data_IF_583922296841
#
_entry.id   IF_583922296841
#
_cell.length_a   1.000
_cell.length_b   1.000
_cell.length_c   1.000
_cell.angle_alpha   90.00
_cell.angle_beta   90.00
_cell.angle_gamma   90.00
#
_symmetry.space_group_name_H-M   'P 1'
#
loop_
_entity.id
_entity.type
_entity.pdbx_description
1 polymer ?
#
# COMPACT_ATOMS: atom_id res chain seq x y z
N UNK A 1 -4.82 -13.57 -14.46
CA UNK A 1 -5.42 -14.21 -13.14
C UNK A 1 -6.71 -13.40 -12.44
N UNK A 2 -7.29 -14.61 -11.73
CA UNK A 2 -8.97 -13.64 -11.95
C UNK A 2 -8.95 -13.35 -9.96
N UNK A 3 -9.44 -12.49 -9.43
CA UNK A 3 -9.75 -12.69 -7.97
C UNK A 3 -11.35 -11.92 -7.86
N UNK A 4 -11.77 -12.53 -7.32
CA UNK A 4 -13.31 -12.33 -7.56
C UNK A 4 -13.32 -11.76 -8.88
N UNK A 5 -14.03 -10.53 -9.16
CA UNK A 5 -14.27 -9.78 -10.21
C UNK A 5 -13.45 -9.03 -11.27
N UNK A 6 -12.27 -9.19 -10.56
CA UNK A 6 -10.93 -8.19 -10.83
C UNK A 6 -10.51 -9.58 -11.86
N UNK A 7 -9.49 -8.80 -13.31
CA UNK A 7 -9.05 -9.27 -14.33
C UNK A 7 -7.63 -8.63 -14.44
N UNK A 8 -6.81 -9.50 -13.28
CA UNK A 8 -5.39 -9.01 -13.65
C UNK A 8 -4.71 -9.38 -15.28
N UNK A 9 -3.62 -8.53 -15.47
CA UNK A 9 -3.12 -8.59 -16.50
C UNK A 9 -1.41 -8.23 -15.60
N UNK A 10 -0.50 -9.07 -16.87
CA UNK A 10 0.86 -8.77 -16.10
C UNK A 10 1.02 -7.00 -15.85
N UNK A 11 1.93 -6.81 -15.07
CA UNK A 11 2.25 -5.22 -15.33
C UNK A 11 3.08 -4.88 -16.51
N UNK A 12 3.85 -5.65 -17.33
CA UNK A 12 4.23 -5.54 -18.18
C UNK A 12 3.66 -5.27 -20.02
N UNK A 13 2.29 -6.02 -19.26
CA UNK A 13 1.46 -5.53 -20.63
C UNK A 13 0.39 -4.56 -20.40
N UNK A 14 0.60 -3.83 -19.32
CA UNK A 14 -0.54 -2.63 -18.50
C UNK A 14 0.31 -1.62 -17.72
N UNK A 15 1.66 -1.44 -18.44
CA UNK A 15 2.55 -0.23 -17.53
C UNK A 15 1.68 1.10 -16.58
N UNK A 16 0.86 1.72 -18.04
CA UNK A 16 -0.30 2.78 -17.85
C UNK A 16 -1.11 2.46 -16.87
N UNK A 17 -0.99 1.53 -16.09
CA UNK A 17 -2.04 1.16 -14.30
C UNK A 17 -1.37 1.08 -13.89
N UNK A 18 0.24 2.07 -13.72
CA UNK A 18 0.90 1.98 -12.51
C UNK A 18 1.24 2.97 -12.34
N UNK A 19 1.37 3.59 -11.16
CA UNK A 19 1.67 4.82 -10.93
C UNK A 19 3.34 4.99 -10.92
N UNK A 20 3.81 6.06 -11.96
CA UNK A 20 5.48 6.25 -11.68
C UNK A 20 6.45 5.41 -11.28
N UNK A 21 6.14 6.14 -9.81
CA UNK A 21 7.44 5.38 -8.39
C UNK A 21 7.06 3.81 -8.65
N UNK A 22 5.50 3.30 -8.72
CA UNK A 22 5.54 2.18 -8.37
C UNK A 22 6.15 1.16 -9.35
N UNK A 23 5.54 1.83 -10.75
CA UNK A 23 6.71 0.82 -11.75
C UNK A 23 7.72 0.73 -11.97
N UNK A 24 8.86 2.47 -11.21
CA UNK A 24 9.90 2.29 -11.70
C UNK A 24 10.72 1.14 -10.19
N UNK A 25 10.14 0.99 -9.65
CA UNK A 25 10.34 0.08 -7.74
C UNK A 25 10.25 -1.19 -8.35
N UNK A 26 9.14 -1.85 -9.33
CA UNK A 26 9.12 -3.40 -9.79
C UNK A 26 9.71 -3.58 -10.69
N UNK A 27 10.28 -2.72 -11.81
CA UNK A 27 10.82 -2.84 -12.40
C UNK A 27 12.89 -3.00 -12.10
N UNK A 28 13.08 -2.74 -11.07
CA UNK A 28 14.45 -2.72 -10.17
C UNK A 28 14.07 -4.67 -9.79
N UNK A 29 13.36 -5.04 -9.54
CA UNK A 29 12.80 -6.33 -9.09
C UNK A 29 13.75 -7.31 -9.58
N UNK A 30 14.65 -8.37 -8.94
CA UNK A 30 15.22 -9.19 -10.00
C UNK A 30 14.53 -10.56 -9.30
N UNK A 31 14.52 -11.70 -9.80
CA UNK A 31 14.24 -12.73 -9.54
C UNK A 31 13.02 -13.11 -9.22
N UNK A 32 12.05 -11.76 -9.61
CA UNK A 32 10.98 -11.75 -9.50
C UNK A 32 9.78 -12.29 -11.15
N UNK A 33 8.97 -12.90 -11.06
CA UNK A 33 8.03 -13.56 -12.10
C UNK A 33 6.95 -12.74 -12.24
N UNK A 34 7.73 -11.86 -13.97
CA UNK A 34 6.31 -10.87 -14.61
C UNK A 34 4.73 -11.02 -14.14
N UNK A 35 4.68 -12.79 -14.12
CA UNK A 35 3.39 -13.06 -14.02
C UNK A 35 3.26 -13.22 -12.28
N UNK A 36 3.99 -12.50 -11.25
CA UNK A 36 3.67 -12.79 -9.63
C UNK A 36 3.25 -11.70 -9.33
N UNK A 37 3.24 -10.60 -10.59
CA UNK A 37 3.04 -9.08 -10.00
C UNK A 37 2.04 -8.87 -10.98
N UNK A 38 0.71 -8.14 -10.61
CA UNK A 38 -0.24 -8.14 -11.63
C UNK A 38 -1.41 -6.98 -11.55
N UNK A 39 -2.14 -6.41 -12.52
CA UNK A 39 -2.37 -5.17 -12.53
C UNK A 39 -3.84 -5.14 -12.48
N UNK A 40 -5.09 -5.08 -12.10
CA UNK A 40 -6.34 -4.78 -12.36
C UNK A 40 -6.72 -3.16 -12.96
N UNK A 41 -7.76 -3.07 -14.11
CA UNK A 41 -8.16 -2.05 -14.24
C UNK A 41 -9.61 -1.99 -13.53
N UNK A 42 -9.94 -0.54 -12.76
CA UNK A 42 -11.10 -0.72 -11.91
C UNK A 42 -12.08 0.42 -12.80
N UNK A 43 -13.11 0.60 -12.40
CA UNK A 43 -13.62 1.90 -11.85
C UNK A 43 -13.11 2.39 -10.49
N UNK A 44 -12.99 4.31 -11.01
CA UNK A 44 -12.95 4.60 -9.82
C UNK A 44 -13.90 5.31 -9.02
N UNK A 45 -15.08 5.42 -9.38
CA UNK A 45 -15.49 5.07 -8.28
C UNK A 45 -15.93 4.18 -6.93
N UNK A 46 -15.14 3.15 -7.02
CA UNK A 46 -14.99 1.59 -6.08
C UNK A 46 -13.45 1.61 -5.85
N UNK A 47 -12.55 2.93 -6.29
CA UNK A 47 -10.99 2.65 -5.54
C UNK A 47 -11.02 2.51 -4.04
N UNK A 48 -11.98 3.30 -2.90
CA UNK A 48 -11.69 2.44 -1.81
C UNK A 48 -11.44 1.19 -1.63
N UNK A 49 -10.90 0.81 -0.45
CA UNK A 49 -10.94 -0.55 0.12
C UNK A 49 -11.94 -1.39 0.25
N UNK A 50 -13.03 -0.99 0.95
CA UNK A 50 -14.18 -1.58 1.24
C UNK A 50 -15.39 -1.69 0.15
N UNK A 51 -15.49 -1.03 -0.75
CA UNK A 51 -16.08 -0.36 -1.85
C UNK A 51 -15.55 -1.89 -2.70
N UNK A 52 -14.12 -1.74 -2.98
CA UNK A 52 -13.67 -2.47 -3.94
C UNK A 52 -13.83 -4.03 -3.24
N UNK A 53 -13.75 -4.28 -2.24
CA UNK A 53 -14.20 -5.11 -1.87
C UNK A 53 -15.78 -6.21 -2.13
N UNK A 54 -16.54 -4.91 -1.65
CA UNK A 54 -17.86 -5.15 -1.58
C UNK A 54 -18.17 -5.65 -3.21
N UNK A 55 -17.70 -4.60 -3.74
CA UNK A 55 -18.35 -4.26 -5.58
C UNK A 55 -17.82 -5.55 -6.23
N UNK A 56 -16.26 -6.00 -6.29
CA UNK A 56 -15.55 -7.09 -7.22
C UNK A 56 -15.21 -8.13 -6.60
N UNK A 57 -16.13 -8.54 -5.12
CA UNK A 57 -16.09 -9.86 -4.74
C UNK A 57 -14.72 -9.81 -4.37
N UNK A 58 -14.26 -9.26 -3.93
CA UNK A 58 -13.19 -9.68 -3.17
C UNK A 58 -12.76 -9.79 -1.36
N UNK A 59 -12.04 -10.68 -1.32
CA UNK A 59 -11.87 -10.93 0.22
C UNK A 59 -11.17 -9.77 0.98
N UNK A 60 -11.85 -9.02 1.73
CA UNK A 60 -10.89 -7.82 2.83
C UNK A 60 -9.54 -8.32 3.05
N UNK A 61 -9.84 -9.77 3.57
CA UNK A 61 -8.37 -10.10 4.18
C UNK A 61 -7.40 -9.86 3.83
N UNK A 62 -7.07 -10.07 1.87
CA UNK A 62 -6.16 -9.56 0.99
C UNK A 62 -5.79 -8.26 0.76
N UNK A 63 -7.32 -7.68 0.94
CA UNK A 63 -6.96 -5.99 0.98
C UNK A 63 -6.42 -5.29 1.27
N UNK A 64 -4.85 -4.89 1.05
CA UNK A 64 -4.54 -3.47 1.50
C UNK A 64 -4.46 -2.52 1.30
N UNK A 65 -4.76 -1.63 2.57
CA UNK A 65 -5.23 -0.34 2.97
C UNK A 65 -3.59 0.53 3.19
N UNK A 66 -3.05 1.19 2.13
CA UNK A 66 -1.92 2.08 2.56
C UNK A 66 -1.97 3.49 3.39
N UNK A 67 -1.58 3.62 4.84
CA UNK A 67 -2.15 5.17 5.08
C UNK A 67 -0.45 6.01 5.30
N UNK A 68 -0.53 7.40 4.98
CA UNK A 68 0.35 7.47 4.98
C UNK A 68 0.41 8.53 6.32
N UNK A 69 1.04 8.42 7.25
CA UNK A 69 1.11 9.30 8.44
C UNK A 69 2.58 10.29 8.60
N UNK A 70 2.28 11.62 9.24
CA UNK A 70 3.32 12.66 9.43
C UNK A 70 3.41 12.11 10.97
N UNK A 71 4.41 12.23 11.71
CA UNK A 71 5.24 11.94 12.59
C UNK A 71 5.97 13.69 13.27
N UNK A 72 5.56 13.62 14.25
CA UNK A 72 6.16 15.16 15.01
C UNK A 72 7.14 14.76 16.59
N UNK A 73 8.26 15.53 16.34
CA UNK A 73 9.12 15.15 17.68
C UNK A 73 10.24 16.34 17.79
N UNK A 74 10.12 17.04 18.69
CA UNK A 74 10.47 18.65 18.73
C UNK A 74 10.43 19.13 17.33
N UNK A 75 11.40 20.37 16.63
CA UNK A 75 11.59 20.44 15.63
C UNK A 75 11.52 19.35 14.11
N UNK A 76 11.51 18.48 14.71
CA UNK A 76 11.89 17.67 13.71
C UNK A 76 10.19 17.17 12.96
N UNK A 77 9.80 17.10 11.82
CA UNK A 77 8.79 16.39 11.13
C UNK A 77 9.29 15.07 10.18
N UNK A 78 8.46 13.86 10.01
CA UNK A 78 8.64 13.29 9.09
C UNK A 78 7.43 12.22 8.55
N UNK A 79 7.58 11.58 7.77
CA UNK A 79 6.74 10.35 6.90
C UNK A 79 6.66 9.46 6.89
N UNK A 80 5.98 8.79 7.41
CA UNK A 80 5.53 7.04 7.22
C UNK A 80 4.66 6.52 6.26
N UNK A 81 4.62 5.33 6.45
CA UNK A 81 3.64 4.59 5.84
C UNK A 81 3.45 3.23 6.52
N UNK A 82 1.62 2.98 6.79
CA UNK A 82 1.22 1.55 7.39
C UNK A 82 0.57 0.77 6.27
N UNK A 83 0.89 -0.02 6.15
CA UNK A 83 -0.06 -0.75 5.35
C UNK A 83 -0.78 -2.10 6.42
N UNK A 84 -1.93 -1.81 6.05
CA UNK A 84 -2.43 -2.79 7.20
C UNK A 84 -3.84 -3.45 6.10
N UNK A 85 -4.47 -4.54 7.20
CA UNK A 85 -6.03 -5.34 5.87
C UNK A 85 -6.55 -4.14 5.75
N UNK A 86 -7.55 -4.24 4.35
CA UNK A 86 -8.40 -3.58 4.33
C UNK A 86 -9.72 -3.55 5.69
N UNK A 87 -10.48 -2.70 5.93
CA UNK A 87 -11.19 -2.67 7.50
C UNK A 87 -10.76 -2.04 8.42
N UNK A 88 -9.89 -2.90 8.20
CA UNK A 88 -8.77 -2.62 9.69
C UNK A 88 -8.53 -0.94 10.38
N UNK A 89 -8.90 -0.80 11.59
CA UNK A 89 -8.31 0.52 12.31
C UNK A 89 -6.93 0.20 12.61
N UNK A 90 -6.29 1.54 12.94
CA UNK A 90 -5.04 1.91 13.25
C UNK A 90 -4.64 2.36 14.01
N UNK A 91 -4.08 2.34 15.22
CA UNK A 91 -3.96 3.15 16.47
C UNK A 91 -2.57 4.50 16.35
N UNK A 92 -2.76 5.12 15.65
CA UNK A 92 -1.74 6.47 15.31
C UNK A 92 -1.37 6.91 16.84
N UNK A 93 -2.03 7.15 17.99
CA UNK A 93 -1.85 7.95 18.90
C UNK A 93 -1.42 7.34 19.96
N UNK A 94 -1.57 5.98 19.70
CA UNK A 94 -0.85 4.58 21.18
C UNK A 94 0.24 4.17 20.10
N UNK A 95 -0.05 3.04 19.47
CA UNK A 95 0.65 2.04 18.62
C UNK A 95 2.21 2.88 17.96
N UNK A 96 1.90 3.67 16.94
CA UNK A 96 2.09 4.24 15.67
C UNK A 96 3.16 4.99 16.21
N UNK A 97 2.82 5.95 16.92
CA UNK A 97 3.42 6.75 17.63
C UNK A 97 4.57 6.63 18.53
N UNK A 98 4.30 5.61 19.39
CA UNK A 98 5.67 4.68 19.74
C UNK A 98 6.28 4.06 19.38
N UNK A 99 5.90 3.17 18.52
CA UNK A 99 6.81 2.76 17.58
C UNK A 99 7.77 3.82 16.41
N UNK A 100 7.11 4.91 16.31
CA UNK A 100 7.80 5.72 15.49
C UNK A 100 8.58 6.73 16.37
N UNK A 101 8.66 6.12 17.75
CA UNK A 101 9.69 6.90 18.81
C UNK A 101 9.09 8.77 18.89
N UNK A 102 7.86 9.33 18.05
CA UNK A 102 7.16 9.99 17.82
C UNK A 102 6.87 10.97 19.13
N UNK A 103 6.26 11.97 19.22
CA UNK A 103 5.55 12.68 20.01
C UNK A 103 4.10 12.65 20.01
N UNK A 104 3.82 13.20 18.39
CA UNK A 104 2.89 12.98 17.79
C UNK A 104 2.62 12.49 16.23
N UNK A 105 1.71 12.02 16.06
CA UNK A 105 1.35 10.96 14.55
C UNK A 105 -0.18 11.03 14.34
N UNK A 106 -0.12 12.28 12.98
CA UNK A 106 -1.20 11.96 12.25
C UNK A 106 -1.19 11.75 10.95
N UNK A 107 -2.44 11.52 10.68
CA UNK A 107 -2.79 11.10 8.99
C UNK A 107 -1.73 12.56 8.42
N UNK A 108 -1.19 12.07 7.15
CA UNK A 108 -0.43 13.24 6.49
C UNK A 108 -1.84 14.01 5.65
N UNK A 109 -1.40 15.51 5.84
CA UNK A 109 -2.12 16.21 4.90
C UNK A 109 -2.48 15.86 3.46
N UNK A 110 -3.20 15.74 2.92
CA UNK A 110 -3.89 15.12 1.05
C UNK A 110 -3.06 15.60 0.37
N UNK A 111 -2.43 17.08 0.38
CA UNK A 111 -1.54 17.55 -0.36
C UNK A 111 -0.33 17.26 -0.54
N UNK A 112 0.45 16.76 0.85
CA UNK A 112 1.30 16.37 0.89
C UNK A 112 1.78 14.99 0.40
N UNK A 113 0.73 14.17 1.03
CA UNK A 113 1.14 12.66 0.39
C UNK A 113 1.14 12.69 -0.77
N UNK A 114 0.29 12.91 -1.68
CA UNK A 114 0.07 13.04 -3.02
C UNK A 114 1.71 13.36 -3.42
N UNK A 115 1.83 14.91 -3.13
CA UNK A 115 3.13 15.65 -3.82
C UNK A 115 4.65 14.61 -3.64
N UNK A 116 4.36 14.06 -2.23
CA UNK A 116 5.47 13.19 -1.96
C UNK A 116 5.71 11.86 -2.35
N UNK A 117 4.36 11.76 -2.33
CA UNK A 117 4.29 9.96 -2.81
C UNK A 117 4.59 9.88 -4.04
N UNK A 118 4.21 11.09 -5.50
CA UNK A 118 3.77 11.01 -6.87
C UNK A 118 2.86 9.56 -6.99
N UNK A 119 1.84 9.74 -6.09
CA UNK A 119 0.16 8.82 -6.61
C UNK A 119 -0.95 9.86 -6.10
N UNK A 120 -1.48 8.97 -6.83
CA UNK A 120 -3.57 9.52 -6.29
C UNK A 120 -3.74 9.15 -5.05
N UNK A 121 -4.41 10.34 -4.27
CA UNK A 121 -4.84 10.04 -3.25
C UNK A 121 -6.38 8.87 -3.60
N UNK A 122 -5.86 7.97 -2.70
CA UNK A 122 -7.38 6.88 -2.94
C UNK A 122 -6.45 5.70 -3.05
N UNK A 123 -5.43 6.03 -3.89
CA UNK A 123 -4.44 4.39 -4.37
C UNK A 123 -3.49 4.67 -3.96
N UNK A 124 -3.02 5.97 -3.12
CA UNK A 124 -1.48 5.63 -2.70
C UNK A 124 -1.16 4.13 -2.01
N UNK A 125 -0.06 3.47 -2.05
CA UNK A 125 0.49 1.94 -2.20
C UNK A 125 2.03 1.76 -1.60
N UNK A 126 2.10 0.77 -0.96
CA UNK A 126 3.44 0.81 -0.03
C UNK A 126 4.95 0.51 -1.44
N UNK A 127 4.86 0.41 -2.46
CA UNK A 127 5.52 -0.47 -3.18
C UNK A 127 6.44 1.37 -4.18
N UNK A 128 7.35 1.29 -3.88
CA UNK A 128 7.77 3.14 -4.33
C UNK A 128 7.67 4.46 -3.51
N UNK A 129 7.59 3.81 -2.20
CA UNK A 129 7.49 4.98 -1.75
C UNK A 129 8.70 6.10 -1.03
N UNK A 130 9.21 7.25 -1.10
CA UNK A 130 10.04 7.80 -0.72
C UNK A 130 11.64 6.55 0.40
N UNK A 131 12.53 6.22 -0.08
CA UNK A 131 13.41 5.54 0.28
C UNK A 131 14.15 5.53 2.08
N UNK A 132 13.58 6.86 2.85
CA UNK A 132 14.13 7.41 3.85
C UNK A 132 12.32 7.32 4.65
N UNK A 133 11.34 6.70 4.04
CA UNK A 133 9.96 6.48 5.09
C UNK A 133 10.23 5.10 5.12
N UNK A 134 9.77 4.86 6.79
CA UNK A 134 9.78 3.60 7.32
C UNK A 134 8.22 2.86 6.48
N UNK A 135 8.36 1.79 6.21
CA UNK A 135 7.34 1.58 6.07
C UNK A 135 6.75 -0.14 6.96
N UNK A 136 5.65 0.30 7.57
CA UNK A 136 5.01 -0.74 8.79
C UNK A 136 3.84 -1.65 8.06
N UNK A 137 4.51 -2.73 7.99
CA UNK A 137 3.40 -3.64 7.36
C UNK A 137 2.84 -4.75 8.12
N UNK A 138 1.18 -5.04 8.69
CA UNK A 138 0.85 -5.88 9.59
C UNK A 138 1.38 -7.21 9.15
N UNK A 139 1.27 -7.99 9.69
CA UNK A 139 2.24 -9.19 9.42
C UNK A 139 1.02 -10.22 8.85
N UNK A 140 -0.32 -10.29 9.35
CA UNK A 140 -0.88 -10.96 8.17
C UNK A 140 -1.02 -10.76 6.76
N UNK A 141 -0.62 -10.03 6.27
CA UNK A 141 -0.60 -9.26 4.93
C UNK A 141 0.78 -9.87 4.44
N UNK A 142 1.79 -10.23 4.72
CA UNK A 142 3.09 -10.50 4.37
C UNK A 142 2.73 -12.18 4.31
N UNK A 143 1.97 -12.94 5.26
CA UNK A 143 1.48 -14.72 4.45
C UNK A 143 0.25 -14.91 3.87
N UNK A 144 -0.06 -13.99 3.17
CA UNK A 144 -0.68 -14.21 2.00
C UNK A 144 -0.59 -14.84 0.58
N UNK A 145 -0.97 -15.60 0.45
CA UNK A 145 -0.41 -15.74 -1.14
C UNK A 145 0.19 -14.17 -2.11
N UNK A 146 -1.43 -13.79 -1.92
CA UNK A 146 -1.52 -12.55 -2.61
C UNK A 146 -1.83 -11.46 -2.00
N UNK A 147 -1.63 -10.10 -2.17
CA UNK A 147 -2.24 -9.09 -1.29
C UNK A 147 -2.40 -8.09 -2.37
N UNK A 148 -3.90 -6.89 -2.34
CA UNK A 148 -4.38 -6.32 -3.47
C UNK A 148 -4.49 -5.33 -2.70
N UNK A 149 -3.64 -4.26 -3.43
CA UNK A 149 -3.62 -2.74 -2.80
C UNK A 149 -3.84 -1.36 -4.25
N UNK A 150 -3.96 -0.41 -3.94
CA UNK A 150 -3.39 1.24 -4.34
C UNK A 150 -2.14 0.78 -5.32
N UNK A 151 -2.37 0.58 -6.74
CA UNK A 151 -1.34 0.97 -7.74
C UNK A 151 -0.99 2.51 -7.88
N UNK A 152 -1.23 3.38 -6.71
CA UNK A 152 -0.75 4.82 -7.17
C UNK A 152 -2.01 5.54 -8.20
N UNK A 153 -2.32 4.42 -9.17
CA UNK A 153 -3.06 5.52 -9.78
C UNK A 153 -5.31 4.70 -9.14
N UNK A 154 -5.87 5.82 -9.29
CA UNK A 154 -7.51 5.34 -8.80
C UNK A 154 -8.42 4.39 -9.76
N UNK A 155 -7.79 4.31 -10.95
CA UNK A 155 -8.37 3.23 -12.00
C UNK A 155 -7.83 2.16 -11.93
N UNK A 156 -6.89 2.10 -11.50
CA UNK A 156 -6.39 0.51 -10.87
C UNK A 156 -5.85 -0.10 -9.72
N UNK A 157 -5.52 -1.32 -9.72
CA UNK A 157 -5.49 -2.38 -7.93
C UNK A 157 -4.07 -2.91 -9.13
N UNK A 158 -3.19 -3.07 -7.89
CA UNK A 158 -2.12 -3.71 -7.65
C UNK A 158 -2.08 -5.11 -6.89
N UNK A 159 -1.92 -6.41 -7.91
CA UNK A 159 -1.74 -7.59 -6.80
C UNK A 159 0.04 -7.83 -6.85
N UNK A 160 0.28 -8.37 -5.48
CA UNK A 160 1.54 -8.68 -5.19
C UNK A 160 1.92 -9.84 -3.73
N UNK A 161 2.32 -10.87 -4.09
CA UNK A 161 3.10 -11.74 -3.10
C UNK A 161 2.82 -10.82 -1.82
N UNK A 162 2.23 -11.17 -1.14
CA UNK A 162 2.20 -10.96 0.67
C UNK A 162 4.28 -10.79 0.75
N UNK A 163 4.73 -12.19 0.10
CA UNK A 163 6.11 -12.36 0.78
C UNK A 163 7.15 -11.30 0.45
N UNK A 164 6.93 -10.60 -0.96
CA UNK A 164 7.32 -9.37 -1.90
C UNK A 164 7.69 -7.77 -0.66
N UNK A 165 6.37 -7.66 0.28
CA UNK A 165 5.93 -6.61 0.94
C UNK A 165 7.42 -6.55 2.19
N UNK A 166 7.44 -7.75 2.92
CA UNK A 166 8.64 -7.74 3.89
C UNK A 166 10.17 -7.23 2.68
N UNK A 167 10.44 -7.00 1.97
CA UNK A 167 11.81 -6.95 1.10
C UNK A 167 11.22 -5.29 0.55
N UNK A 168 10.32 -4.58 0.63
CA UNK A 168 10.24 -3.43 0.31
C UNK A 168 11.60 -2.32 1.45
N UNK A 169 11.87 -1.62 0.58
CA UNK A 169 13.26 -0.61 1.79
C UNK A 169 12.09 -0.27 3.04
N UNK A 170 13.20 -0.28 3.84
CA UNK A 170 12.73 0.60 5.10
C UNK A 170 11.41 -0.01 5.56
N UNK A 171 11.43 -1.37 5.36
CA UNK A 171 10.16 -2.07 6.15
C UNK A 171 10.14 -2.41 7.10
N UNK A 172 9.95 -2.84 7.99
CA UNK A 172 9.30 -3.75 8.94
C UNK A 172 7.62 -4.00 9.16
N UNK A 173 8.09 -5.50 9.89
CA UNK A 173 6.82 -6.24 9.55
C UNK A 173 6.37 -6.14 11.27
N UNK A 174 5.18 -6.00 11.31
CA UNK A 174 4.27 -5.57 12.57
C UNK A 174 3.14 -6.37 13.09
N UNK A 175 2.87 -7.29 13.84
CA UNK A 175 2.06 -8.01 14.79
C UNK A 175 1.05 -6.70 15.59
N UNK A 176 -0.15 -6.58 14.94
CA UNK A 176 -0.99 -6.04 15.39
C UNK A 176 -1.12 -4.86 15.11
N UNK A 177 -0.71 -4.22 13.88
CA UNK A 177 -0.78 -2.63 13.44
C UNK A 177 -1.99 -2.37 13.37
N UNK A 178 -2.66 -3.80 12.65
CA UNK A 178 -4.23 -3.28 12.47
C UNK A 178 -5.13 -3.84 13.17
N UNK A 179 -6.15 -3.46 13.86
CA UNK A 179 -7.08 -3.61 14.60
C UNK A 179 -8.12 -3.78 14.41
#
# INVERSE_FOLDING_TARGET
MNIGKLKFNSISESPDLLADPTRKYLATLENVSPTDIAVAEIDPLYAGGEELCAYYDVDPSIGGNCIVVEAKRADRRWYAACLVPTGSRIDLNGFVRKYLNARRVSLAPKDEAIRLTNMEYGSINAVGLPKEWMVLIDASLVEKPMVIMGSGLVKSKLAIPGSLLKNLPNTEVVEGLGI
#
